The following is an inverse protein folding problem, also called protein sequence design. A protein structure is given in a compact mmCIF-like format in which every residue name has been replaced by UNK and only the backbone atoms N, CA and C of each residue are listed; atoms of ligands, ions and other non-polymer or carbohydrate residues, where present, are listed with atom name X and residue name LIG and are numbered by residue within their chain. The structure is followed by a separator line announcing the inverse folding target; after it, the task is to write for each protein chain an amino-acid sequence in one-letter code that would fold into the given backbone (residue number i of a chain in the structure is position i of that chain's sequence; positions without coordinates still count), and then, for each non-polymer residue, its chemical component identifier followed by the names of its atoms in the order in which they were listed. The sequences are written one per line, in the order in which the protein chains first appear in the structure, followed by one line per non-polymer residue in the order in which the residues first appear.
data_IF_287320432320
#
_entry.id   IF_287320432320
#
_cell.length_a   1.000
_cell.length_b   1.000
_cell.length_c   1.000
_cell.angle_alpha   90.00
_cell.angle_beta   90.00
_cell.angle_gamma   90.00
#
_symmetry.space_group_name_H-M   'P 1'
#
loop_
_entity.id
_entity.type
_entity.pdbx_description
1 polymer ?
#
# COMPACT_ATOMS: atom_id res chain seq x y z
N UNK A 1 -21.28 -38.80 30.16
CA UNK A 1 -20.61 -37.71 30.76
C UNK A 1 -19.65 -37.23 32.12
N UNK A 2 -18.51 -36.95 31.67
CA UNK A 2 -17.59 -35.72 32.78
C UNK A 2 -16.77 -35.48 32.26
N UNK A 3 -16.39 -34.26 32.46
CA UNK A 3 -15.20 -33.68 31.57
C UNK A 3 -14.20 -33.44 32.05
N UNK A 4 -12.78 -33.09 31.86
CA UNK A 4 -11.82 -32.46 32.32
C UNK A 4 -10.82 -32.02 31.15
N UNK A 5 -10.81 -30.68 31.07
CA UNK A 5 -9.27 -30.24 30.01
C UNK A 5 -7.93 -30.15 30.93
N UNK A 6 -7.00 -30.46 30.47
CA UNK A 6 -5.58 -29.35 31.37
C UNK A 6 -5.09 -29.12 29.71
N UNK A 7 -4.65 -27.43 29.91
CA UNK A 7 -3.45 -27.04 29.21
C UNK A 7 -2.51 -27.73 29.29
N UNK A 8 -1.51 -27.47 28.04
CA UNK A 8 0.02 -27.03 28.67
C UNK A 8 0.95 -27.52 27.22
N UNK A 9 1.46 -26.22 26.66
CA UNK A 9 2.72 -26.18 25.91
C UNK A 9 3.25 -27.07 24.79
N UNK A 10 3.58 -27.18 23.88
CA UNK A 10 5.15 -27.48 23.46
C UNK A 10 5.45 -28.00 21.53
N UNK A 11 5.97 -27.16 21.16
CA UNK A 11 6.92 -27.27 19.87
C UNK A 11 7.03 -28.76 19.12
N UNK A 12 7.05 -28.52 17.62
CA UNK A 12 7.99 -29.23 16.78
C UNK A 12 7.70 -30.41 16.25
N UNK A 13 7.98 -30.94 15.08
CA UNK A 13 8.77 -31.68 14.07
C UNK A 13 7.53 -32.37 13.31
N UNK A 14 7.49 -32.59 11.94
CA UNK A 14 8.57 -32.31 10.92
C UNK A 14 7.99 -32.92 9.74
N UNK A 15 8.78 -32.60 8.43
CA UNK A 15 8.32 -33.02 7.14
C UNK A 15 8.97 -31.77 6.37
N UNK A 16 10.44 -31.62 6.47
CA UNK A 16 11.21 -32.90 5.81
C UNK A 16 11.23 -33.10 4.50
N UNK A 17 12.03 -32.42 3.64
CA UNK A 17 13.27 -32.74 2.85
C UNK A 17 12.90 -33.18 1.42
N UNK A 18 14.10 -32.57 0.59
CA UNK A 18 15.14 -32.45 0.68
C UNK A 18 15.96 -32.28 -1.62
N UNK A 19 16.98 -31.42 -1.11
CA UNK A 19 17.83 -32.02 -2.22
C UNK A 19 17.74 -31.17 -3.38
N UNK A 20 18.73 -30.22 -3.52
CA UNK A 20 20.17 -30.69 -4.09
C UNK A 20 21.50 -29.42 -4.38
N UNK A 21 22.37 -29.03 -4.19
CA UNK A 21 23.30 -28.22 -4.66
C UNK A 21 23.66 -27.03 -4.84
N UNK A 22 24.17 -26.31 -4.35
CA UNK A 22 25.59 -25.98 -3.57
C UNK A 22 26.61 -25.41 -4.78
N UNK A 23 27.04 -24.30 -5.00
CA UNK A 23 28.69 -23.70 -4.32
C UNK A 23 28.71 -22.65 -5.48
N UNK A 24 28.87 -21.32 -4.60
CA UNK A 24 29.71 -20.50 -5.01
C UNK A 24 30.13 -19.40 -6.15
N UNK A 25 29.74 -18.68 -6.61
CA UNK A 25 30.69 -17.13 -6.29
C UNK A 25 29.90 -16.28 -6.78
N UNK A 26 29.63 -15.16 -5.66
CA UNK A 26 29.00 -13.83 -5.82
C UNK A 26 29.83 -12.69 -5.16
N UNK A 27 30.62 -12.11 -6.12
CA UNK A 27 31.60 -10.58 -5.80
C UNK A 27 30.74 -9.96 -5.09
N UNK A 28 30.86 -8.76 -4.33
CA UNK A 28 30.82 -8.48 -3.34
C UNK A 28 29.90 -7.11 -4.21
N UNK A 29 28.03 -7.29 -4.21
CA UNK A 29 27.41 -6.76 -4.28
C UNK A 29 27.27 -5.49 -2.90
N UNK A 30 28.00 -3.96 -2.95
CA UNK A 30 28.51 -3.10 -2.01
C UNK A 30 26.70 -2.87 -1.66
N UNK A 31 26.41 -3.51 -0.48
CA UNK A 31 25.11 -2.57 0.11
C UNK A 31 25.10 -1.22 -0.41
N UNK A 32 24.75 -0.61 -1.50
CA UNK A 32 24.58 0.58 -1.20
C UNK A 32 23.05 1.07 -0.26
N UNK A 33 23.73 1.12 1.15
CA UNK A 33 22.82 2.16 1.74
C UNK A 33 22.23 2.87 1.47
N UNK A 34 20.99 3.15 1.37
CA UNK A 34 20.16 4.21 1.16
C UNK A 34 20.43 4.83 2.21
N UNK A 35 21.48 5.70 2.35
CA UNK A 35 21.49 6.98 3.04
C UNK A 35 20.36 7.58 3.07
N UNK A 36 19.25 7.71 3.46
CA UNK A 36 18.07 8.43 4.64
C UNK A 36 19.09 10.05 4.38
N UNK A 37 19.43 10.43 3.55
CA UNK A 37 19.50 11.69 3.27
C UNK A 37 18.31 12.34 3.29
N UNK A 38 18.47 12.99 5.23
CA UNK A 38 17.77 13.96 5.87
C UNK A 38 17.44 15.25 5.06
N UNK A 39 17.16 15.01 3.23
CA UNK A 39 17.10 16.46 2.81
C UNK A 39 15.40 16.69 2.81
N UNK A 40 15.40 18.15 3.13
CA UNK A 40 14.14 18.66 3.72
C UNK A 40 12.90 18.14 3.00
N UNK A 41 12.16 17.51 3.05
CA UNK A 41 11.06 17.02 2.07
C UNK A 41 9.96 18.03 2.11
N UNK A 42 10.45 18.68 0.73
CA UNK A 42 9.20 19.84 0.79
C UNK A 42 7.90 19.34 0.58
N UNK A 43 7.24 19.56 1.53
CA UNK A 43 5.69 19.05 1.77
C UNK A 43 5.10 19.91 0.60
N UNK A 44 4.59 19.06 -0.43
CA UNK A 44 3.63 19.26 -1.35
C UNK A 44 3.05 20.10 -0.69
N UNK A 45 2.28 21.13 -1.48
CA UNK A 45 0.97 21.91 -0.98
C UNK A 45 -0.15 21.24 -2.00
N UNK A 46 -0.89 21.17 -1.22
CA UNK A 46 -2.17 20.73 -1.80
C UNK A 46 -3.48 21.63 -1.65
N UNK A 47 -3.62 22.36 -1.16
CA UNK A 47 -4.97 23.22 -0.20
C UNK A 47 -5.83 23.96 -1.17
N UNK A 48 -4.90 23.63 -2.51
CA UNK A 48 -5.86 24.85 -3.59
C UNK A 48 -6.88 23.74 -4.44
N UNK A 49 -6.35 22.24 -3.78
CA UNK A 49 -6.98 21.34 -4.27
C UNK A 49 -8.53 20.79 -4.73
N UNK A 50 -9.59 20.77 -4.61
CA UNK A 50 -10.60 19.88 -4.46
C UNK A 50 -10.69 19.17 -4.00
N UNK A 51 -11.18 18.82 -2.45
CA UNK A 51 -10.57 17.23 -2.15
C UNK A 51 -12.59 17.06 -1.15
N UNK A 52 -13.02 15.92 -1.60
CA UNK A 52 -14.20 15.41 -1.19
C UNK A 52 -13.85 13.79 -1.21
N UNK A 53 -14.42 13.58 0.47
CA UNK A 53 -14.45 12.14 0.88
C UNK A 53 -15.66 11.83 0.79
N UNK A 54 -16.18 10.99 -0.09
CA UNK A 54 -17.82 10.67 0.16
C UNK A 54 -17.57 9.02 0.15
N UNK A 55 -18.64 8.29 0.09
CA UNK A 55 -19.32 7.08 0.17
C UNK A 55 -19.96 6.42 -0.71
N UNK A 56 -20.00 5.57 -1.67
CA UNK A 56 -21.00 5.39 -2.08
C UNK A 56 -22.23 4.44 -1.95
N UNK A 57 -23.29 4.52 -2.61
CA UNK A 57 -24.44 3.74 -2.16
C UNK A 57 -24.07 2.02 -1.76
N UNK A 58 -22.99 1.69 -1.80
CA UNK A 58 -22.82 0.31 -1.33
C UNK A 58 -21.79 0.31 -0.57
N UNK A 59 -21.68 1.03 0.27
CA UNK A 59 -20.58 1.51 1.28
C UNK A 59 -19.23 1.40 0.91
N UNK A 60 -19.15 1.73 -0.36
CA UNK A 60 -17.32 1.69 -0.76
C UNK A 60 -17.09 3.53 -0.38
N UNK A 61 -15.90 3.58 0.04
CA UNK A 61 -15.31 4.80 0.66
C UNK A 61 -14.35 5.35 -0.83
N UNK A 62 -15.20 6.91 -1.38
CA UNK A 62 -14.22 7.61 -2.72
C UNK A 62 -14.09 8.57 -2.09
N UNK A 63 -12.70 8.91 -2.81
CA UNK A 63 -12.15 10.23 -2.71
C UNK A 63 -11.87 10.70 -4.26
N UNK A 64 -12.91 12.40 -4.34
CA UNK A 64 -12.46 13.28 -5.50
C UNK A 64 -12.09 14.40 -5.48
N UNK A 65 -10.46 14.10 -6.03
CA UNK A 65 -9.42 15.53 -6.55
C UNK A 65 -9.99 16.05 -7.79
N UNK A 66 -10.28 17.45 -7.99
CA UNK A 66 -10.42 18.12 -8.91
C UNK A 66 -11.23 17.46 -9.72
N UNK A 67 -12.69 17.13 -9.88
CA UNK A 67 -13.22 15.89 -10.25
C UNK A 67 -13.25 14.48 -10.52
N UNK A 68 -11.67 14.23 -10.09
CA UNK A 68 -11.56 13.00 -10.85
C UNK A 68 -11.71 11.97 -9.29
N UNK A 69 -12.16 10.88 -10.03
CA UNK A 69 -12.62 9.82 -8.51
C UNK A 69 -10.97 8.64 -8.15
N UNK A 70 -10.96 8.75 -7.07
CA UNK A 70 -10.77 7.19 -6.70
C UNK A 70 -11.41 6.80 -5.91
N UNK A 71 -11.03 5.18 -5.46
CA UNK A 71 -11.08 3.85 -4.51
C UNK A 71 -10.10 4.16 -3.84
N UNK A 72 -10.84 3.50 -2.70
CA UNK A 72 -9.87 3.27 -1.35
C UNK A 72 -9.32 1.78 -2.35
N UNK A 73 -8.17 1.73 -2.42
CA UNK A 73 -7.12 0.34 -1.97
C UNK A 73 -6.80 -0.44 -0.59
N UNK A 74 -6.13 0.34 0.15
CA UNK A 74 -5.91 -0.01 1.16
C UNK A 74 -5.59 0.71 2.56
N UNK A 75 -5.92 0.56 3.37
CA UNK A 75 -5.62 1.09 5.29
C UNK A 75 -4.30 0.76 5.41
N UNK A 76 -3.39 1.29 5.76
CA UNK A 76 -1.84 1.07 6.63
C UNK A 76 -1.76 1.92 8.01
N UNK A 77 -1.77 1.97 9.21
CA UNK A 77 -1.63 2.84 10.15
C UNK A 77 -2.94 3.82 9.79
N UNK A 78 -1.83 5.20 9.88
CA UNK A 78 -2.64 6.64 9.60
C UNK A 78 -2.97 6.78 8.29
N UNK A 79 -2.28 5.76 7.88
CA UNK A 79 -2.52 6.27 5.71
C UNK A 79 -3.34 5.07 5.06
N UNK A 80 -4.16 6.34 4.49
CA UNK A 80 -4.95 5.66 3.25
C UNK A 80 -4.42 6.04 2.08
N UNK A 81 -4.43 4.69 1.05
CA UNK A 81 -3.93 4.55 -0.60
C UNK A 81 -5.11 4.27 -1.00
N UNK A 82 -5.01 5.57 -1.89
CA UNK A 82 -6.08 5.49 -3.15
C UNK A 82 -6.02 5.50 -4.42
N UNK A 83 -6.35 5.00 -5.58
CA UNK A 83 -6.03 4.39 -6.46
C UNK A 83 -7.29 5.17 -8.04
N UNK A 84 -6.74 5.79 -8.84
CA UNK A 84 -7.99 5.67 -9.96
C UNK A 84 -8.76 4.80 -9.96
N UNK A 85 -10.41 5.00 -10.13
CA UNK A 85 -11.06 4.33 -10.53
C UNK A 85 -10.50 4.06 -12.04
N UNK A 86 -10.02 4.36 -13.01
CA UNK A 86 -9.76 4.16 -14.06
C UNK A 86 -8.10 3.28 -14.07
N UNK A 87 -8.01 2.95 -13.22
CA UNK A 87 -6.25 2.03 -12.87
C UNK A 87 -6.64 0.76 -13.53
N UNK A 88 -7.73 0.22 -12.89
CA UNK A 88 -8.06 -1.89 -13.54
C UNK A 88 -8.68 -1.38 -14.60
N UNK A 89 -9.07 -0.65 -15.13
CA UNK A 89 -10.01 -0.53 -16.98
C UNK A 89 -9.06 -1.30 -17.59
N UNK A 90 -9.83 -2.03 -18.52
CA UNK A 90 -9.21 -3.03 -19.91
C UNK A 90 -8.66 -2.02 -20.87
N UNK A 91 -9.20 -0.56 -21.21
CA UNK A 91 -8.63 0.11 -22.39
C UNK A 91 -7.79 1.47 -21.43
N UNK A 92 -7.80 1.72 -20.49
CA UNK A 92 -7.23 2.52 -20.04
C UNK A 92 -6.45 2.46 -19.26
N UNK A 93 -5.36 2.66 -18.61
CA UNK A 93 -4.71 2.46 -17.27
C UNK A 93 -4.09 3.53 -16.76
N UNK A 94 -4.80 4.52 -15.74
CA UNK A 94 -4.57 5.45 -15.15
C UNK A 94 -3.41 4.95 -14.44
N UNK A 95 -2.44 5.92 -13.96
CA UNK A 95 -1.18 5.50 -12.94
C UNK A 95 -1.45 6.38 -11.65
N UNK A 96 -2.46 7.35 -11.88
CA UNK A 96 -2.96 8.49 -10.10
C UNK A 96 -3.32 7.53 -9.14
N UNK A 97 -2.66 8.26 -8.23
CA UNK A 97 -2.45 7.66 -7.18
C UNK A 97 -2.16 8.13 -5.89
N UNK A 98 -2.76 8.23 -4.69
CA UNK A 98 -3.13 9.12 -3.86
C UNK A 98 -2.97 8.38 -2.50
N UNK A 99 -2.00 9.40 -1.43
CA UNK A 99 -1.98 9.04 -0.02
C UNK A 99 -2.48 9.69 0.93
N UNK A 100 -3.48 9.81 1.80
CA UNK A 100 -3.94 10.94 2.43
C UNK A 100 -3.74 10.22 3.96
N UNK A 101 -3.47 10.97 5.04
CA UNK A 101 -3.51 10.73 6.23
C UNK A 101 -3.87 11.72 6.97
N UNK A 102 -4.88 11.55 8.20
CA UNK A 102 -5.71 12.03 8.87
C UNK A 102 -6.64 12.96 7.94
N UNK A 103 -7.20 12.37 7.23
CA UNK A 103 -8.19 13.14 5.97
C UNK A 103 -7.19 14.12 5.34
N UNK A 104 -6.12 14.26 5.17
CA UNK A 104 -5.07 15.48 4.46
C UNK A 104 -4.75 14.27 3.30
N UNK A 105 -4.84 15.15 2.37
CA UNK A 105 -3.35 14.94 1.12
C UNK A 105 -1.82 14.78 1.36
N UNK A 106 -1.55 13.80 1.37
CA UNK A 106 0.13 13.71 1.80
C UNK A 106 1.03 13.79 0.85
N UNK A 107 0.16 12.74 0.28
CA UNK A 107 1.28 12.48 -1.53
C UNK A 107 0.17 12.11 -2.51
N UNK A 108 0.59 12.79 -3.60
CA UNK A 108 0.06 12.55 -4.78
C UNK A 108 1.12 12.18 -6.09
N UNK A 109 0.53 10.99 -6.85
CA UNK A 109 1.50 10.20 -7.70
C UNK A 109 0.91 9.97 -8.67
N UNK A 110 1.70 10.12 -9.99
CA UNK A 110 1.20 9.57 -11.26
C UNK A 110 0.64 10.49 -11.89
N UNK A 111 -0.53 10.45 -13.13
CA UNK A 111 -1.11 11.73 -14.07
C UNK A 111 -1.89 10.60 -14.15
N UNK A 112 -2.92 11.74 -14.10
CA UNK A 112 -4.11 11.11 -15.23
C UNK A 112 -4.15 11.19 -16.85
N UNK A 113 -4.35 10.41 -17.37
CA UNK A 113 -4.01 10.30 -18.96
C UNK A 113 -5.29 10.20 -19.46
N UNK A 114 -6.53 10.37 -18.39
CA UNK A 114 -7.94 10.63 -19.30
C UNK A 114 -8.77 11.58 -18.65
N UNK A 115 -10.07 11.99 -19.44
CA UNK A 115 -10.97 12.84 -18.79
C UNK A 115 -12.08 12.02 -17.64
#
# INVERSE_FOLDING_TARGET
MSNQNPSTTSFCLAGIEDDYKVQLVHPQLHLLKRKSVSGSVRKQNFDHLDVCFTRSNRGNNLLTIDGKPFTLNRRIKDACYWECVKLRCKYIKCTARVVTKSNQISALRGHHNHQ
#
